data_IF_288328813132
#
_entry.id   IF_288328813132
#
_cell.length_a   1.000
_cell.length_b   1.000
_cell.length_c   1.000
_cell.angle_alpha   90.00
_cell.angle_beta   90.00
_cell.angle_gamma   90.00
#
_symmetry.space_group_name_H-M   'P 1'
#
loop_
_entity.id
_entity.type
_entity.pdbx_description
1 polymer ?
#
# COMPACT_ATOMS: atom_id res chain seq x y z
N UNK A 1 0.34 -7.08 8.45
CA UNK A 1 -0.64 -6.60 7.50
C UNK A 1 -0.06 -5.24 7.13
N UNK A 2 -0.67 -4.71 5.87
CA UNK A 2 -0.52 -3.54 4.62
C UNK A 2 -2.00 -3.30 3.62
N UNK A 3 -2.05 -2.51 3.58
CA UNK A 3 -3.11 -1.94 3.05
C UNK A 3 -2.25 -0.86 1.55
N UNK A 4 -2.64 -0.66 0.17
CA UNK A 4 -2.32 -0.52 -0.69
C UNK A 4 -3.36 0.77 -1.36
N UNK A 5 -3.64 1.48 -1.16
CA UNK A 5 -4.87 2.33 -1.26
C UNK A 5 -5.02 2.98 -1.66
N UNK A 6 -5.15 2.84 -3.30
CA UNK A 6 -5.28 3.53 -4.72
C UNK A 6 -6.05 4.87 -4.54
N UNK A 7 -5.83 5.88 -4.79
CA UNK A 7 -6.56 7.40 -5.46
C UNK A 7 -6.09 8.00 -6.95
N UNK A 8 -7.26 8.23 -7.35
CA UNK A 8 -6.96 8.60 -8.93
C UNK A 8 -7.14 7.56 -10.18
N UNK A 9 -7.25 6.18 -9.14
CA UNK A 9 -7.23 5.10 -10.43
C UNK A 9 -8.29 4.64 -11.02
N UNK A 10 -8.28 3.78 -12.85
CA UNK A 10 -9.90 3.06 -12.89
C UNK A 10 -9.74 1.59 -11.71
N UNK A 11 -11.21 1.23 -11.73
CA UNK A 11 -11.16 -0.13 -11.21
C UNK A 11 -10.73 -1.05 -11.87
N UNK A 12 -10.65 -0.93 -13.16
CA UNK A 12 -10.56 -2.25 -13.93
C UNK A 12 -8.82 -2.19 -14.10
N UNK A 13 -8.34 -1.21 -13.98
CA UNK A 13 -7.03 -1.05 -13.97
C UNK A 13 -6.67 -2.19 -12.83
N UNK A 14 -7.25 -1.66 -11.18
CA UNK A 14 -6.80 -2.41 -10.06
C UNK A 14 -7.05 -3.79 -9.98
N UNK A 15 -8.31 -3.80 -10.69
CA UNK A 15 -8.84 -5.47 -10.58
C UNK A 15 -7.94 -6.21 -11.82
N UNK A 16 -7.41 -5.98 -12.57
CA UNK A 16 -6.33 -6.69 -13.07
C UNK A 16 -4.72 -6.72 -12.71
N UNK A 17 -4.11 -6.14 -12.24
CA UNK A 17 -2.83 -5.80 -11.51
C UNK A 17 -3.14 -5.97 -10.27
N UNK A 18 -3.76 -5.95 -9.61
CA UNK A 18 -4.11 -6.02 -8.19
C UNK A 18 -2.94 -7.03 -7.02
N UNK A 19 -3.01 -8.13 -8.27
CA UNK A 19 -1.89 -9.49 -7.28
C UNK A 19 -0.48 -9.46 -7.90
N UNK A 20 0.29 -8.50 -8.82
CA UNK A 20 1.11 -7.94 -9.33
C UNK A 20 1.39 -7.33 -8.37
N UNK A 21 0.56 -5.94 -7.71
CA UNK A 21 1.03 -5.10 -6.64
C UNK A 21 1.50 -5.64 -5.44
N UNK A 22 0.51 -6.40 -4.92
CA UNK A 22 0.11 -7.12 -3.76
C UNK A 22 1.75 -8.57 -3.80
N UNK A 23 2.29 -9.07 -4.39
CA UNK A 23 2.98 -10.05 -4.69
C UNK A 23 4.29 -9.23 -4.15
N UNK A 24 4.55 -8.15 -5.85
CA UNK A 24 5.77 -7.88 -5.20
C UNK A 24 5.76 -7.02 -4.04
N UNK A 25 5.10 -6.09 -3.85
CA UNK A 25 4.69 -5.62 -1.97
C UNK A 25 5.20 -6.61 -1.11
N UNK A 26 4.52 -7.53 -1.33
CA UNK A 26 4.87 -8.55 0.09
C UNK A 26 6.22 -9.22 -0.02
N UNK A 27 6.39 -8.96 -1.57
CA UNK A 27 8.31 -10.01 -1.38
C UNK A 27 9.13 -8.52 -0.62
N UNK A 28 9.00 -7.21 -1.06
CA UNK A 28 10.12 -6.44 -0.53
C UNK A 28 9.72 -6.24 1.03
N UNK A 29 8.21 -6.06 1.59
CA UNK A 29 8.05 -6.04 3.19
C UNK A 29 8.47 -7.34 3.82
N UNK A 30 8.27 -8.59 2.96
CA UNK A 30 8.94 -9.67 4.14
C UNK A 30 7.40 -9.95 4.47
N UNK A 31 5.83 -9.88 4.02
CA UNK A 31 5.44 -10.03 4.53
C UNK A 31 4.58 -11.27 3.75
N UNK A 32 2.96 -11.89 4.45
CA UNK A 32 2.56 -13.17 3.60
C UNK A 32 1.84 -12.53 2.86
N UNK A 33 1.71 -12.87 1.57
CA UNK A 33 0.84 -12.37 0.22
C UNK A 33 -0.75 -12.03 0.65
N UNK A 34 -1.00 -13.24 1.36
CA UNK A 34 -3.04 -12.60 1.89
C UNK A 34 -2.82 -11.68 2.98
N UNK A 35 -1.33 -10.73 3.75
CA UNK A 35 -1.70 -10.48 4.53
C UNK A 35 -1.42 -8.41 4.12
N UNK A 36 -1.71 -8.80 2.62
CA UNK A 36 -1.55 -7.63 1.71
C UNK A 36 -2.94 -7.46 1.05
N UNK A 37 -3.16 -6.60 0.92
CA UNK A 37 -4.75 -5.92 0.47
C UNK A 37 -4.27 -4.58 -0.60
N UNK A 38 -5.21 -4.45 -1.39
CA UNK A 38 -5.18 -3.79 -2.65
C UNK A 38 -6.88 -2.83 -2.31
N UNK A 39 -6.87 -1.59 -2.63
CA UNK A 39 -8.00 -1.02 -2.40
C UNK A 39 -7.75 -0.02 -3.30
N UNK A 40 -9.65 0.90 -4.13
CA UNK A 40 -9.46 1.73 -5.21
C UNK A 40 -9.99 3.01 -3.77
N UNK A 41 -9.54 3.78 -3.44
CA UNK A 41 -10.22 4.62 -2.64
C UNK A 41 -11.16 5.56 -3.54
N UNK A 42 -12.33 5.73 -3.55
CA UNK A 42 -13.71 6.59 -4.22
C UNK A 42 -13.17 8.17 -3.84
N UNK A 43 -12.38 8.71 -3.69
CA UNK A 43 -13.16 10.25 -3.67
C UNK A 43 -13.80 11.25 -4.55
N UNK A 44 -14.28 12.31 -4.22
CA UNK A 44 -15.51 13.39 -4.55
C UNK A 44 -14.16 14.33 -4.41
N UNK A 45 -13.05 14.74 -5.51
CA UNK A 45 -12.20 15.64 -5.03
C UNK A 45 -13.20 17.29 -5.21
N UNK A 46 -12.46 18.02 -4.39
CA UNK A 46 -12.90 19.60 -4.38
C UNK A 46 -11.73 20.31 -5.65
N UNK A 47 -10.93 20.13 -5.22
CA UNK A 47 -9.43 21.05 -6.05
C UNK A 47 -9.29 19.55 -7.09
N UNK A 48 -8.46 19.89 -7.64
CA UNK A 48 -7.35 18.96 -8.35
C UNK A 48 -6.55 18.10 -7.48
N UNK A 49 -6.58 16.62 -7.38
CA UNK A 49 -5.71 15.95 -6.47
C UNK A 49 -4.97 14.86 -7.28
N UNK A 50 -3.70 15.14 -7.07
CA UNK A 50 -2.61 14.01 -8.03
C UNK A 50 -2.73 12.44 -7.74
N UNK A 51 -2.52 11.86 -8.62
CA UNK A 51 -2.98 10.27 -8.04
C UNK A 51 -1.83 10.15 -7.01
N UNK A 52 -2.46 9.42 -6.16
CA UNK A 52 -1.78 9.05 -4.77
C UNK A 52 -1.81 7.23 -4.24
N UNK A 53 -0.53 6.54 -3.94
CA UNK A 53 -0.99 5.49 -3.14
C UNK A 53 -0.64 5.70 -1.83
N UNK A 54 -1.40 5.30 -1.03
CA UNK A 54 -1.20 5.31 0.77
C UNK A 54 -0.83 3.89 0.88
N UNK A 55 0.13 3.76 1.91
CA UNK A 55 0.16 2.58 2.04
C UNK A 55 0.48 2.49 3.88
N UNK A 56 -0.74 1.58 4.24
CA UNK A 56 -0.73 1.67 5.39
C UNK A 56 -0.03 0.38 6.12
N UNK A 57 1.24 0.49 7.03
CA UNK A 57 1.65 -0.72 7.48
C UNK A 57 2.53 -0.63 8.92
N UNK A 58 2.85 -1.20 9.51
CA UNK A 58 3.23 -1.44 10.86
C UNK A 58 5.04 -0.58 10.12
N UNK A 59 5.52 -0.60 11.36
CA UNK A 59 6.51 0.43 11.66
C UNK A 59 7.71 -0.54 11.11
N UNK A 60 8.75 0.03 10.01
CA UNK A 60 9.66 -1.00 9.83
C UNK A 60 11.41 -0.09 9.55
N UNK A 61 12.41 -1.21 9.34
CA UNK A 61 13.13 -0.05 9.05
C UNK A 61 13.22 1.16 7.75
N UNK A 62 14.03 1.98 7.86
CA UNK A 62 13.90 3.05 6.41
C UNK A 62 14.35 2.24 5.55
N UNK A 63 15.48 1.60 5.55
CA UNK A 63 15.44 0.83 4.34
C UNK A 63 14.16 0.05 3.55
N UNK A 64 13.70 -0.63 4.31
CA UNK A 64 12.54 -1.02 3.64
C UNK A 64 11.48 -0.58 3.20
N UNK A 65 11.62 1.18 3.52
CA UNK A 65 10.25 1.59 3.38
C UNK A 65 10.95 1.95 1.68
N UNK A 66 12.19 2.54 1.65
CA UNK A 66 12.97 3.46 0.73
C UNK A 66 12.91 1.94 -0.77
N UNK A 67 13.10 0.52 -0.12
CA UNK A 67 12.75 -0.40 -1.12
C UNK A 67 11.62 -0.25 -1.66
N UNK A 68 10.88 -0.39 -0.86
CA UNK A 68 8.50 -0.62 -1.55
C UNK A 68 8.57 0.79 -2.39
N UNK A 69 9.54 2.07 -1.64
CA UNK A 69 8.78 3.26 -2.74
C UNK A 69 9.77 3.09 -4.00
N UNK A 70 10.70 2.81 -4.01
CA UNK A 70 11.17 2.39 -5.20
C UNK A 70 10.78 1.24 -6.02
N UNK A 71 10.18 0.32 -5.57
CA UNK A 71 9.72 -0.84 -6.73
C UNK A 71 8.19 -0.33 -6.92
N UNK A 72 7.35 0.14 -6.17
CA UNK A 72 5.94 0.10 -6.05
C UNK A 72 6.23 1.55 -7.60
N UNK A 73 7.05 2.85 -7.13
CA UNK A 73 7.42 3.50 -8.30
C UNK A 73 7.67 3.09 -9.63
N UNK A 74 8.30 2.38 -9.86
CA UNK A 74 8.99 1.49 -11.11
C UNK A 74 7.49 0.66 -11.56
N UNK A 75 6.74 0.53 -10.39
CA UNK A 75 5.50 -0.45 -11.58
C UNK A 75 4.59 0.55 -11.85
N UNK A 76 4.27 1.63 -11.27
CA UNK A 76 3.17 2.61 -11.58
C UNK A 76 4.02 3.42 -12.95
N UNK A 77 4.85 3.33 -12.78
CA UNK A 77 5.96 4.03 -14.14
C UNK A 77 5.65 3.41 -15.03
N UNK A 78 5.79 1.78 -15.25
CA UNK A 78 5.80 0.93 -16.24
C UNK A 78 4.33 0.59 -16.50
N UNK A 79 3.15 0.95 -15.74
CA UNK A 79 1.42 1.31 -16.23
C UNK A 79 1.44 2.76 -16.89
N UNK A 80 2.69 3.34 -16.53
CA UNK A 80 2.37 4.83 -17.64
C UNK A 80 1.91 6.19 -16.71
N UNK A 81 1.93 5.52 -14.93
CA UNK A 81 1.52 6.55 -13.50
C UNK A 81 3.04 7.46 -13.56
N UNK A 82 4.15 7.84 -13.70
CA UNK A 82 5.30 8.52 -13.23
C UNK A 82 4.76 9.29 -12.21
N UNK A 83 3.52 9.93 -12.07
CA UNK A 83 3.75 11.34 -11.52
C UNK A 83 2.62 10.64 -9.56
N UNK A 84 2.51 9.78 -9.57
CA UNK A 84 1.83 9.55 -8.21
C UNK A 84 2.52 9.38 -6.84
N UNK A 85 1.98 10.08 -6.16
CA UNK A 85 2.53 10.30 -4.89
C UNK A 85 2.29 9.20 -4.11
N UNK A 86 3.34 9.03 -3.15
CA UNK A 86 3.74 7.86 -2.49
C UNK A 86 4.23 8.01 -1.06
N UNK A 87 3.23 7.36 -0.22
CA UNK A 87 3.38 7.65 1.33
C UNK A 87 2.73 6.74 1.95
N UNK A 88 3.67 6.86 3.66
CA UNK A 88 3.26 5.55 4.14
C UNK A 88 2.13 6.11 5.57
N UNK A 89 1.07 5.60 5.56
CA UNK A 89 0.71 5.53 7.44
C UNK A 89 0.85 4.74 8.28
N UNK A 90 1.71 4.98 9.07
CA UNK A 90 2.45 4.10 9.82
C UNK A 90 1.35 3.52 11.42
N UNK A 91 0.64 2.10 11.24
CA UNK A 91 -0.15 1.62 12.04
C UNK A 91 0.78 1.50 13.39
N UNK A 92 0.05 1.68 14.96
CA UNK A 92 0.44 1.02 15.86
C UNK A 92 -0.22 -0.19 16.29
N UNK A 93 1.15 -1.18 16.40
CA UNK A 93 0.10 -2.16 16.73
C UNK A 93 -0.42 -2.36 18.03
N UNK A 94 0.23 -1.64 18.88
CA UNK A 94 -1.20 -1.59 20.41
C UNK A 94 -2.61 -0.86 19.91
N UNK A 95 -2.65 -0.05 18.70
CA UNK A 95 -3.63 0.12 18.71
C UNK A 95 -4.58 -0.36 16.83
N UNK A 96 -4.11 -1.26 16.30
CA UNK A 96 -4.27 -2.22 15.82
C UNK A 96 -4.98 -3.71 16.37
N UNK A 97 -6.57 -3.40 16.10
CA UNK A 97 -7.40 -4.62 16.59
C UNK A 97 -7.78 -5.13 15.67
N UNK A 98 -7.57 -6.88 15.96
CA UNK A 98 -7.89 -8.03 14.92
C UNK A 98 -8.77 -8.83 15.83
N UNK A 99 -10.28 -9.04 15.49
CA UNK A 99 -11.22 -9.52 16.16
C UNK A 99 -11.08 -9.42 17.56
N UNK A 100 -11.12 -7.64 18.05
CA UNK A 100 -11.31 -7.17 18.83
C UNK A 100 -10.09 -7.12 20.28
N UNK A 101 -8.81 -7.98 19.88
CA UNK A 101 -7.52 -8.43 20.20
C UNK A 101 -6.51 -7.42 19.52
N UNK A 102 -5.88 -6.49 20.17
CA UNK A 102 -4.47 -5.60 19.54
C UNK A 102 -3.54 -7.16 19.39
N UNK A 103 -2.97 -6.71 18.03
CA UNK A 103 -2.20 -7.03 16.84
C UNK A 103 -0.74 -7.47 17.97
N UNK A 104 -0.55 -8.75 17.77
CA UNK A 104 0.65 -9.15 19.07
C UNK A 104 1.82 -8.84 17.85
N UNK A 105 2.64 -8.01 18.83
CA UNK A 105 4.16 -7.47 18.15
C UNK A 105 4.87 -8.48 17.82
N UNK A 106 4.68 -9.67 17.99
CA UNK A 106 5.52 -11.04 17.40
C UNK A 106 5.05 -11.14 16.36
N UNK A 107 3.98 -10.94 15.59
CA UNK A 107 3.60 -11.05 13.96
C UNK A 107 3.76 -9.80 13.66
N UNK A 108 4.16 -8.79 14.02
CA UNK A 108 4.36 -7.73 12.69
C UNK A 108 5.55 -7.21 12.01
#
# INVERSE_FOLDING_TARGET
>A
MAFLRFTGFQREFLEEQSELFAEEFSRVAHLPRERVSVELLGLKPITDTPRSLEILMFPREKKVYDEIAEMLNALLCHFGFPDVHLFFVLLQPSLYYQEGRPFAAAEA
#
